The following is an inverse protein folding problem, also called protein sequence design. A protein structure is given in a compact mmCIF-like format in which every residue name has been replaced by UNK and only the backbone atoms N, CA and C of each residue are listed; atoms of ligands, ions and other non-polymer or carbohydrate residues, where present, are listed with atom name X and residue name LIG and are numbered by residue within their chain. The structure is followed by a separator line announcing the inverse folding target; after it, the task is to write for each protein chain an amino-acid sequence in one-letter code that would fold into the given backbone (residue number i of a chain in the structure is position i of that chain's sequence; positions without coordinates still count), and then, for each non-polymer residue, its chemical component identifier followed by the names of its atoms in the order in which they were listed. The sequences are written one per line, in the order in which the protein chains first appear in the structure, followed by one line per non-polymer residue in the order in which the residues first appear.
data_IF_663121711616
#
_entry.id   IF_663121711616
#
_cell.length_a   1.000
_cell.length_b   1.000
_cell.length_c   1.000
_cell.angle_alpha   90.00
_cell.angle_beta   90.00
_cell.angle_gamma   90.00
#
_symmetry.space_group_name_H-M   'P 1'
#
loop_
_entity.id
_entity.type
_entity.pdbx_description
1 polymer ?
#
# COMPACT_ATOMS: atom_id res chain seq x y z
N UNK A 1 8.27 -27.47 0.21
CA UNK A 1 9.12 -26.68 -0.23
C UNK A 1 9.50 -26.52 -1.86
N UNK A 2 9.51 -27.25 -2.67
CA UNK A 2 10.18 -27.02 -4.23
C UNK A 2 9.50 -26.10 -4.61
N UNK A 3 7.90 -25.67 -4.45
CA UNK A 3 6.90 -25.05 -5.44
C UNK A 3 7.10 -23.48 -4.66
N UNK A 4 8.29 -22.93 -3.62
CA UNK A 4 8.43 -21.86 -2.72
C UNK A 4 9.50 -21.17 -3.52
N UNK A 5 10.64 -21.91 -3.84
CA UNK A 5 11.83 -21.55 -4.27
C UNK A 5 11.30 -21.10 -6.10
N UNK A 6 10.44 -22.03 -6.63
CA UNK A 6 9.85 -21.75 -8.47
C UNK A 6 9.26 -20.61 -8.23
N UNK A 7 8.47 -20.45 -7.35
CA UNK A 7 7.56 -19.25 -6.90
C UNK A 7 8.15 -17.90 -7.45
N UNK A 8 9.40 -17.88 -5.85
CA UNK A 8 10.12 -16.76 -5.66
C UNK A 8 11.41 -16.66 -7.14
N UNK A 9 11.80 -17.35 -7.71
CA UNK A 9 12.46 -17.23 -8.87
C UNK A 9 11.42 -16.92 -10.30
N UNK A 10 10.42 -17.02 -10.22
CA UNK A 10 9.46 -16.19 -11.32
C UNK A 10 9.66 -14.66 -10.90
N UNK A 11 9.04 -14.41 -9.87
CA UNK A 11 8.69 -12.75 -9.42
C UNK A 11 10.15 -12.23 -9.26
N UNK A 12 11.25 -12.86 -9.30
CA UNK A 12 12.35 -12.16 -9.16
C UNK A 12 12.26 -12.11 -10.89
N UNK A 13 12.36 -12.79 -11.64
CA UNK A 13 12.28 -12.74 -13.33
C UNK A 13 11.57 -11.47 -13.59
N UNK A 14 10.61 -11.53 -13.32
CA UNK A 14 9.72 -10.23 -13.75
C UNK A 14 10.05 -8.79 -12.90
N UNK A 15 10.55 -9.15 -11.76
CA UNK A 15 11.41 -7.73 -11.54
C UNK A 15 12.58 -7.03 -12.24
N UNK A 16 13.20 -7.83 -13.24
CA UNK A 16 14.37 -7.45 -13.55
C UNK A 16 13.85 -6.49 -14.50
N UNK A 17 12.43 -5.99 -14.85
CA UNK A 17 12.66 -5.26 -15.98
C UNK A 17 12.17 -3.92 -15.17
N UNK A 18 12.69 -3.52 -14.05
CA UNK A 18 12.66 -2.73 -13.27
C UNK A 18 13.43 -1.62 -13.44
N UNK A 19 14.91 -1.88 -14.23
CA UNK A 19 15.79 -1.20 -14.48
C UNK A 19 15.76 -0.53 -16.00
N UNK A 20 14.44 0.40 -15.70
CA UNK A 20 14.68 1.25 -16.93
C UNK A 20 14.57 2.81 -16.33
N UNK A 21 15.99 3.45 -16.15
CA UNK A 21 16.15 4.93 -16.71
C UNK A 21 17.78 4.97 -15.81
N UNK A 22 18.79 4.36 -16.90
CA UNK A 22 20.34 5.14 -16.22
C UNK A 22 20.49 4.64 -17.89
N UNK A 23 21.10 5.55 -18.74
CA UNK A 23 22.00 5.68 -20.16
C UNK A 23 23.51 5.52 -18.68
N UNK A 24 23.85 4.23 -18.49
CA UNK A 24 25.47 3.98 -18.40
C UNK A 24 25.03 2.34 -17.67
N UNK A 25 25.35 1.53 -18.37
CA UNK A 25 26.12 0.29 -18.54
C UNK A 25 26.08 -0.79 -17.00
N UNK A 26 25.19 -1.72 -16.83
CA UNK A 26 25.01 -3.30 -16.30
C UNK A 26 24.52 -3.85 -16.95
N UNK A 27 25.73 -4.89 -17.11
CA UNK A 27 25.17 -6.07 -17.64
C UNK A 27 23.67 -6.70 -17.18
N UNK A 28 22.85 -6.51 -17.20
CA UNK A 28 21.69 -7.78 -17.35
C UNK A 28 21.89 -8.69 -18.89
N UNK A 29 21.83 -9.81 -18.76
CA UNK A 29 22.24 -10.64 -20.18
C UNK A 29 20.86 -11.01 -20.54
N UNK A 30 19.87 -10.16 -20.11
CA UNK A 30 18.18 -10.67 -21.08
C UNK A 30 18.43 -9.34 -21.87
N UNK A 31 18.32 -9.78 -22.95
CA UNK A 31 17.64 -8.66 -24.39
C UNK A 31 16.04 -8.07 -23.44
N UNK A 32 16.45 -7.05 -22.96
CA UNK A 32 15.34 -6.37 -22.53
C UNK A 32 14.03 -5.86 -23.57
N UNK A 33 13.15 -6.01 -24.17
CA UNK A 33 12.52 -5.61 -24.72
C UNK A 33 12.11 -3.92 -24.62
N UNK A 34 11.81 -3.20 -26.00
CA UNK A 34 11.88 -2.19 -26.37
C UNK A 34 10.66 -1.18 -25.20
N UNK A 35 9.69 -1.78 -24.27
CA UNK A 35 8.99 -1.32 -23.69
C UNK A 35 8.55 -1.84 -22.70
N UNK A 36 9.48 -2.81 -21.92
CA UNK A 36 9.74 -3.61 -20.47
C UNK A 36 9.77 -2.39 -19.98
N UNK A 37 8.98 -2.18 -18.64
CA UNK A 37 8.69 -0.89 -18.31
C UNK A 37 8.70 -1.53 -16.70
N UNK A 38 8.59 -0.49 -15.28
CA UNK A 38 8.65 -1.05 -14.16
C UNK A 38 6.82 -0.39 -13.92
N UNK A 39 6.50 -0.96 -12.75
CA UNK A 39 5.14 -0.68 -12.72
C UNK A 39 5.11 -0.94 -10.72
N UNK A 40 5.06 0.55 -10.66
CA UNK A 40 4.51 0.20 -9.11
C UNK A 40 4.06 -0.42 -8.26
N UNK A 41 2.82 -0.12 -8.70
CA UNK A 41 1.65 -1.61 -7.89
C UNK A 41 2.27 -2.97 -8.11
N UNK A 42 3.19 -3.59 -8.96
CA UNK A 42 3.84 -5.28 -9.50
C UNK A 42 4.66 -4.73 -8.39
N UNK A 43 5.31 -3.81 -8.26
CA UNK A 43 6.71 -4.06 -7.30
C UNK A 43 6.27 -4.01 -6.00
N UNK A 44 5.58 -3.11 -5.51
CA UNK A 44 4.91 -3.61 -3.96
C UNK A 44 4.20 -4.83 -3.98
N UNK A 45 3.71 -5.12 -4.99
CA UNK A 45 2.96 -6.86 -4.37
C UNK A 45 3.81 -7.87 -5.17
N UNK A 46 5.59 -7.65 -5.82
CA UNK A 46 6.25 -8.27 -5.86
C UNK A 46 7.36 -8.48 -4.29
N UNK A 47 7.49 -7.23 -4.09
CA UNK A 47 8.05 -7.23 -2.82
C UNK A 47 7.45 -8.09 -1.62
N UNK A 48 6.10 -8.00 -1.60
CA UNK A 48 5.61 -8.00 -0.67
C UNK A 48 5.01 -9.46 -0.76
N UNK A 49 5.04 -9.97 -2.15
CA UNK A 49 4.96 -11.44 -1.88
C UNK A 49 6.43 -12.28 -1.51
N UNK A 50 7.72 -11.66 -1.85
CA UNK A 50 8.88 -12.07 -1.48
C UNK A 50 9.01 -12.28 -0.37
N UNK A 51 8.81 -11.15 0.61
CA UNK A 51 8.48 -11.21 2.07
C UNK A 51 7.28 -12.22 2.70
N UNK A 52 6.75 -12.69 1.89
CA UNK A 52 6.19 -13.38 2.67
C UNK A 52 6.28 -15.01 1.96
N UNK A 53 6.87 -15.47 1.00
CA UNK A 53 7.66 -16.37 0.85
C UNK A 53 9.05 -16.38 1.46
N UNK A 54 9.26 -15.54 2.63
CA UNK A 54 10.16 -15.57 3.22
C UNK A 54 11.77 -15.27 2.50
N UNK A 55 11.47 -14.70 1.21
CA UNK A 55 12.95 -14.20 0.66
C UNK A 55 13.51 -13.23 1.79
N UNK A 56 14.71 -13.08 1.15
CA UNK A 56 15.69 -11.87 1.68
C UNK A 56 16.22 -10.74 1.60
N UNK A 57 15.55 -10.23 0.14
CA UNK A 57 15.27 -9.89 -0.83
C UNK A 57 17.02 -9.47 -1.61
N UNK A 58 18.00 -10.03 -0.93
CA UNK A 58 19.11 -10.15 -1.77
C UNK A 58 19.51 -10.02 -3.04
N UNK A 59 18.84 -10.61 -3.92
CA UNK A 59 18.66 -10.34 -4.95
C UNK A 59 17.66 -9.53 -6.07
N UNK A 60 17.16 -8.58 -5.21
CA UNK A 60 16.31 -7.49 -5.78
C UNK A 60 17.50 -6.32 -5.61
N UNK A 61 17.52 -5.55 -6.96
CA UNK A 61 18.39 -4.33 -7.25
C UNK A 61 17.65 -3.43 -6.70
N UNK A 62 17.88 -3.05 -5.46
CA UNK A 62 17.24 -1.71 -4.77
C UNK A 62 17.60 -0.96 -5.25
N UNK A 63 18.85 -0.46 -5.29
CA UNK A 63 19.35 0.80 -6.34
C UNK A 63 18.68 1.13 -7.53
N UNK A 64 18.21 0.40 -8.60
CA UNK A 64 17.86 0.27 -9.73
C UNK A 64 15.98 0.74 -9.21
N UNK A 65 15.45 0.18 -8.16
CA UNK A 65 14.30 0.28 -7.58
C UNK A 65 14.29 2.15 -7.15
N UNK A 66 14.65 2.63 -6.57
CA UNK A 66 15.13 3.94 -5.61
C UNK A 66 14.92 5.00 -6.77
N UNK A 67 16.11 4.20 -8.19
CA UNK A 67 16.43 5.40 -8.99
C UNK A 67 15.44 5.40 -9.78
N UNK A 68 14.18 4.51 -10.38
CA UNK A 68 13.47 4.33 -10.42
C UNK A 68 12.44 5.54 -10.04
N UNK A 69 12.41 5.07 -8.73
CA UNK A 69 11.08 6.19 -7.90
C UNK A 69 10.91 7.47 -8.27
N UNK A 70 12.40 8.13 -8.37
CA UNK A 70 12.54 9.46 -9.01
C UNK A 70 11.82 10.02 -10.14
N UNK A 71 12.06 9.49 -10.89
CA UNK A 71 11.43 9.71 -12.31
C UNK A 71 9.85 9.57 -12.54
N UNK A 72 9.68 8.76 -11.43
CA UNK A 72 8.08 8.45 -11.40
C UNK A 72 6.90 9.55 -10.53
N UNK A 73 8.06 10.21 -9.50
CA UNK A 73 7.21 11.45 -8.37
C UNK A 73 7.15 12.65 -9.38
N UNK A 74 6.06 13.49 -9.53
CA UNK A 74 5.47 14.34 -9.83
C UNK A 74 6.02 15.81 -9.65
N UNK A 75 6.06 16.81 -10.10
CA UNK A 75 5.81 18.42 -9.11
C UNK A 75 5.29 18.42 -7.84
N UNK A 76 3.82 17.64 -7.85
CA UNK A 76 2.67 18.14 -7.06
C UNK A 76 2.89 17.29 -6.31
N UNK A 77 3.87 16.00 -6.39
CA UNK A 77 4.64 15.19 -5.13
C UNK A 77 3.70 14.00 -5.50
N UNK A 78 2.43 13.74 -5.83
CA UNK A 78 2.24 12.60 -6.24
C UNK A 78 2.81 11.23 -7.96
N UNK A 79 2.54 10.77 -7.57
CA UNK A 79 3.41 9.51 -8.59
C UNK A 79 2.41 8.76 -9.61
N UNK A 80 3.18 8.73 -10.56
CA UNK A 80 2.89 7.87 -11.57
C UNK A 80 3.09 6.04 -11.79
N UNK A 81 2.06 5.99 -12.72
CA UNK A 81 1.97 3.83 -11.95
C UNK A 81 3.57 3.61 -12.71
N UNK A 82 3.96 4.40 -13.91
CA UNK A 82 5.40 4.17 -14.96
C UNK A 82 5.94 5.17 -15.72
N UNK A 83 6.63 5.06 -16.54
CA UNK A 83 7.20 6.42 -16.64
C UNK A 83 6.59 6.58 -17.88
N UNK A 84 5.79 6.29 -18.09
CA UNK A 84 4.79 6.56 -19.58
C UNK A 84 3.59 6.84 -18.97
N UNK A 85 3.06 6.49 -17.31
CA UNK A 85 2.16 6.54 -17.11
C UNK A 85 1.37 7.75 -17.33
N UNK A 86 -0.34 8.07 -17.50
CA UNK A 86 -0.74 9.29 -17.50
C UNK A 86 -1.15 9.28 -16.20
N UNK A 87 -1.85 8.83 -15.57
CA UNK A 87 -2.63 8.78 -14.14
C UNK A 87 -1.41 9.20 -12.98
N UNK A 88 -1.82 9.87 -12.31
CA UNK A 88 -1.03 9.44 -11.24
C UNK A 88 -2.04 10.09 -10.01
N UNK A 89 -2.23 9.33 -8.47
CA UNK A 89 -3.24 9.36 -7.71
C UNK A 89 -2.30 8.72 -6.22
N UNK A 90 -3.23 8.86 -5.06
CA UNK A 90 -2.85 8.30 -4.17
C UNK A 90 -2.47 6.63 -4.24
N UNK A 91 -3.00 5.91 -4.74
CA UNK A 91 -2.60 4.83 -5.09
C UNK A 91 -0.57 4.39 -5.09
N UNK A 92 -0.42 5.47 -5.99
CA UNK A 92 0.84 5.31 -6.46
C UNK A 92 1.53 5.85 -5.08
N UNK A 93 1.41 6.81 -4.76
CA UNK A 93 1.81 7.41 -3.47
C UNK A 93 2.06 6.38 -2.21
N UNK A 94 0.96 5.78 -2.24
CA UNK A 94 0.95 4.62 -1.29
C UNK A 94 2.28 3.47 -1.63
N UNK A 95 2.15 3.13 -3.19
CA UNK A 95 2.92 1.85 -3.25
C UNK A 95 4.32 2.60 -3.30
N UNK A 96 5.07 3.59 -3.87
CA UNK A 96 5.83 4.86 -3.62
C UNK A 96 6.49 4.45 -2.36
N UNK A 97 5.75 4.99 -1.03
CA UNK A 97 5.82 4.82 0.03
C UNK A 97 6.03 3.42 1.28
N UNK A 98 5.38 2.90 0.68
CA UNK A 98 5.57 1.16 1.13
C UNK A 98 6.55 0.26 0.40
N UNK A 99 7.20 0.42 -0.44
CA UNK A 99 8.48 0.14 -1.81
C UNK A 99 9.41 0.77 -0.68
N UNK A 100 9.69 1.73 -0.70
CA UNK A 100 10.70 2.61 -0.08
C UNK A 100 10.79 2.53 1.45
N UNK A 101 10.06 2.26 2.32
CA UNK A 101 9.80 1.28 3.62
C UNK A 101 10.66 0.25 3.55
N UNK A 102 9.75 -0.75 2.73
CA UNK A 102 10.11 -2.31 2.48
C UNK A 102 12.01 -2.58 2.35
N UNK A 103 12.20 -1.58 1.11
CA UNK A 103 13.68 -1.43 0.82
C UNK A 103 14.47 -0.90 1.96
N UNK A 104 13.77 -0.18 3.21
CA UNK A 104 14.83 0.90 3.98
C UNK A 104 15.62 1.93 3.19
N UNK A 105 14.82 2.91 2.41
CA UNK A 105 15.43 4.05 1.44
C UNK A 105 14.59 4.51 0.84
N UNK A 106 14.18 5.64 1.17
CA UNK A 106 14.02 7.16 1.10
C UNK A 106 14.08 7.33 0.34
N UNK A 107 15.43 7.95 -0.41
CA UNK A 107 16.26 8.83 -1.11
C UNK A 107 16.06 8.98 -2.15
N UNK A 108 14.65 8.07 -2.91
CA UNK A 108 14.28 8.07 -4.23
C UNK A 108 12.76 8.84 -4.04
N UNK A 109 12.73 9.46 -3.09
CA UNK A 109 11.16 10.33 -2.82
C UNK A 109 11.21 11.73 -2.01
N UNK A 110 10.90 12.86 -2.73
CA UNK A 110 10.55 13.72 -1.69
C UNK A 110 9.21 13.68 -0.79
N UNK A 111 9.96 13.61 0.46
CA UNK A 111 8.87 13.27 1.66
C UNK A 111 7.74 14.33 1.53
N UNK A 112 8.47 15.98 1.90
CA UNK A 112 7.47 16.98 1.94
C UNK A 112 6.81 17.27 1.04
N UNK A 113 6.49 17.30 -0.45
CA UNK A 113 5.62 17.07 -1.43
C UNK A 113 4.88 15.57 -1.22
N UNK A 114 5.27 14.95 -0.75
CA UNK A 114 4.21 13.64 -0.58
C UNK A 114 3.24 13.76 1.05
N UNK A 115 4.00 14.54 1.16
CA UNK A 115 2.88 15.17 2.40
C UNK A 115 1.81 16.03 2.13
N UNK A 116 2.38 17.29 1.25
CA UNK A 116 1.98 18.38 1.22
C UNK A 116 0.93 17.44 -0.42
N UNK A 117 0.63 16.83 -1.15
CA UNK A 117 0.27 16.15 -1.99
C UNK A 117 -0.94 15.45 -1.08
N UNK A 118 -1.14 15.02 0.20
CA UNK A 118 -1.76 14.24 1.06
C UNK A 118 -2.61 15.58 1.53
N UNK A 119 -2.07 16.00 2.13
CA UNK A 119 -2.73 17.74 2.74
C UNK A 119 -3.76 18.28 1.97
N UNK A 120 -3.22 18.39 0.66
CA UNK A 120 -4.74 19.25 -0.53
C UNK A 120 -5.26 17.87 -0.98
N UNK A 121 -5.26 17.03 -0.39
CA UNK A 121 -5.96 15.81 -0.72
C UNK A 121 -7.35 15.33 -0.37
N UNK A 122 -6.93 16.15 1.21
CA UNK A 122 -8.11 16.29 2.37
C UNK A 122 -9.06 16.53 1.54
N UNK A 123 -10.08 15.87 1.71
CA UNK A 123 -11.57 17.07 1.51
C UNK A 123 -12.18 17.88 2.50
N UNK A 124 -13.36 19.12 2.16
CA UNK A 124 -14.16 18.94 3.57
C UNK A 124 -14.99 18.47 4.59
N UNK A 125 -14.94 17.00 4.20
CA UNK A 125 -15.20 16.02 4.75
C UNK A 125 -14.14 15.32 6.19
N UNK A 126 -13.16 15.92 5.97
CA UNK A 126 -11.88 15.25 6.21
C UNK A 126 -11.31 13.71 5.79
N UNK A 127 -12.09 13.40 4.93
CA UNK A 127 -11.88 11.97 3.93
C UNK A 127 -10.67 12.28 3.16
N UNK A 128 -10.07 11.59 2.22
CA UNK A 128 -9.10 12.15 1.39
C UNK A 128 -9.98 11.35 0.35
N UNK A 129 -9.56 12.09 -0.65
CA UNK A 129 -9.62 11.53 -2.40
C UNK A 129 -8.25 11.04 -3.01
N UNK A 130 -8.71 11.03 -4.39
CA UNK A 130 -7.80 10.20 -5.13
C UNK A 130 -6.34 11.73 -5.48
N UNK A 131 -6.65 12.51 -5.72
CA UNK A 131 -6.22 14.10 -5.39
C UNK A 131 -6.75 15.19 -5.30
N UNK A 132 -5.99 16.37 -5.21
CA UNK A 132 -6.50 17.84 -4.68
C UNK A 132 -7.93 17.93 -5.21
N UNK A 133 -8.88 18.11 -4.88
CA UNK A 133 -10.22 18.65 -4.96
C UNK A 133 -11.29 17.73 -5.20
N UNK A 134 -10.50 16.51 -5.15
CA UNK A 134 -11.56 15.01 -5.53
C UNK A 134 -12.56 14.20 -4.37
N UNK A 135 -13.77 13.89 -4.95
CA UNK A 135 -14.46 13.75 -3.13
C UNK A 135 -13.38 12.25 -2.04
N UNK A 136 -13.82 12.00 -1.40
CA UNK A 136 -13.29 11.29 0.04
C UNK A 136 -13.40 10.15 -0.98
N UNK A 137 -12.82 9.13 -0.61
CA UNK A 137 -12.82 7.67 -0.52
C UNK A 137 -12.30 6.67 0.21
N UNK A 138 -12.60 5.38 0.45
CA UNK A 138 -12.07 4.55 1.48
C UNK A 138 -10.93 4.55 1.57
N UNK A 139 -10.35 3.54 -0.12
CA UNK A 139 -9.44 3.30 -0.53
C UNK A 139 -8.12 4.74 -0.95
N UNK A 140 -8.24 5.29 -1.27
CA UNK A 140 -7.27 6.76 -1.10
C UNK A 140 -7.11 7.44 0.56
N UNK A 141 -8.07 7.73 1.36
CA UNK A 141 -7.91 7.63 2.49
C UNK A 141 -6.88 6.57 3.12
N UNK A 142 -7.02 5.33 3.23
CA UNK A 142 -5.91 4.10 3.62
C UNK A 142 -4.65 4.56 3.13
N UNK A 143 -4.93 4.70 1.57
CA UNK A 143 -3.24 4.78 0.56
C UNK A 143 -2.83 6.13 1.08
N UNK A 144 -3.57 7.00 1.69
CA UNK A 144 -2.76 8.36 2.36
C UNK A 144 -2.37 8.10 4.06
N UNK A 145 -3.44 7.47 4.59
CA UNK A 145 -2.62 7.34 5.89
C UNK A 145 -1.72 6.14 6.22
N UNK A 146 -1.73 5.24 5.37
CA UNK A 146 -0.80 4.50 5.25
C UNK A 146 0.81 4.89 4.74
N UNK A 147 0.52 5.89 3.83
CA UNK A 147 1.41 6.70 3.31
C UNK A 147 2.09 7.39 4.40
N UNK A 148 1.13 8.23 5.15
CA UNK A 148 1.87 9.13 6.38
C UNK A 148 2.61 8.22 7.19
N UNK A 149 2.05 7.30 7.64
CA UNK A 149 1.99 6.30 8.89
C UNK A 149 3.99 5.63 8.66
N UNK A 150 3.95 5.16 7.18
CA UNK A 150 5.34 4.66 6.51
C UNK A 150 6.44 5.34 6.94
N UNK A 151 5.91 6.63 6.58
CA UNK A 151 7.15 8.11 6.73
C UNK A 151 7.14 8.57 8.09
N UNK A 152 6.49 8.24 8.98
CA UNK A 152 6.70 9.25 10.27
C UNK A 152 5.86 10.31 10.37
N UNK A 153 4.43 10.85 9.46
CA UNK A 153 4.28 12.02 9.51
C UNK A 153 3.19 11.84 9.43
N UNK A 154 2.25 11.15 10.29
CA UNK A 154 0.76 11.21 10.58
C UNK A 154 0.28 12.44 10.97
N UNK A 155 1.08 13.28 12.03
CA UNK A 155 0.66 14.13 12.58
C UNK A 155 0.79 15.37 11.60
N UNK A 156 1.74 15.63 11.04
CA UNK A 156 2.20 16.09 10.07
C UNK A 156 1.02 16.57 8.73
N UNK A 157 0.63 15.18 8.32
CA UNK A 157 -0.09 15.09 7.14
C UNK A 157 -1.29 15.15 6.77
N UNK A 158 -2.20 14.95 8.68
CA UNK A 158 -3.79 15.17 8.37
C UNK A 158 -3.85 16.70 9.00
N UNK A 159 -4.94 17.06 8.22
CA UNK A 159 -5.35 18.45 8.75
C UNK A 159 -6.08 18.16 10.47
N UNK A 160 -6.84 17.43 10.45
CA UNK A 160 -7.22 16.88 11.89
C UNK A 160 -7.26 15.80 11.92
N UNK A 161 -6.68 14.73 12.90
CA UNK A 161 -6.88 13.29 12.95
C UNK A 161 -8.13 12.87 13.32
N UNK A 162 -8.97 13.65 14.80
CA UNK A 162 -9.98 13.06 14.72
C UNK A 162 -11.30 13.27 14.22
N UNK A 163 -11.23 14.13 13.15
CA UNK A 163 -12.37 14.17 11.59
C UNK A 163 -12.27 13.29 10.92
N UNK A 164 -10.55 12.76 10.70
CA UNK A 164 -10.87 11.47 9.68
C UNK A 164 -10.95 10.61 10.47
N UNK A 165 -10.44 10.36 11.42
CA UNK A 165 -11.63 9.11 12.38
C UNK A 165 -12.64 9.20 12.56
N UNK A 166 -13.70 10.47 12.32
CA UNK A 166 -15.04 10.12 12.68
C UNK A 166 -15.86 10.03 11.16
N UNK A 167 -14.74 10.26 10.34
CA UNK A 167 -15.27 10.16 8.77
C UNK A 167 -15.37 8.47 7.93
N UNK A 168 -13.89 8.04 8.87
CA UNK A 168 -13.71 6.53 8.79
C UNK A 168 -14.49 5.44 9.86
N UNK A 169 -15.15 6.12 10.92
CA UNK A 169 -16.38 5.41 11.53
C UNK A 169 -17.40 5.24 10.97
N UNK A 170 -18.01 6.76 10.27
CA UNK A 170 -19.24 7.27 9.57
C UNK A 170 -18.98 6.09 8.62
N UNK A 171 -18.23 5.44 8.27
CA UNK A 171 -18.30 4.08 6.80
C UNK A 171 -19.08 2.95 7.01
N UNK A 172 -19.13 2.74 8.25
CA UNK A 172 -19.52 1.98 9.10
C UNK A 172 -21.38 1.56 9.03
N UNK A 173 -21.34 0.74 8.15
CA UNK A 173 -23.28 0.28 7.73
C UNK A 173 -23.26 -1.23 8.48
N UNK A 174 -23.97 -2.03 7.49
CA UNK A 174 -23.89 -3.79 8.12
C UNK A 174 -22.11 -3.72 7.52
N UNK A 175 -21.49 -3.43 6.53
CA UNK A 175 -19.92 -3.74 6.27
C UNK A 175 -19.57 -2.09 6.59
N UNK A 176 -18.51 -2.27 6.00
CA UNK A 176 -18.03 -0.82 5.16
C UNK A 176 -18.68 -0.09 3.87
N UNK A 177 -18.63 1.23 3.68
CA UNK A 177 -18.60 1.94 2.44
C UNK A 177 -17.83 2.71 2.14
N UNK A 178 -17.59 2.79 0.64
CA UNK A 178 -16.21 3.45 0.36
C UNK A 178 -16.14 5.03 0.26
N UNK A 179 -17.66 5.26 0.65
CA UNK A 179 -17.87 7.10 0.23
C UNK A 179 -19.07 6.83 0.75
N UNK A 180 -19.94 7.73 1.18
CA UNK A 180 -21.13 8.07 1.88
C UNK A 180 -22.10 7.87 0.59
N UNK A 181 -23.34 6.82 0.93
CA UNK A 181 -24.23 7.31 0.21
C UNK A 181 -24.04 6.26 -0.81
N UNK A 182 -23.00 5.01 -0.71
CA UNK A 182 -22.91 4.19 -1.46
C UNK A 182 -23.28 2.94 -0.80
N UNK A 183 -23.38 1.36 -0.97
CA UNK A 183 -23.77 0.16 -0.73
C UNK A 183 -22.41 -0.10 -0.43
N UNK A 184 -21.99 -1.21 0.79
CA UNK A 184 -21.20 -1.38 1.55
C UNK A 184 -20.60 -2.60 0.65
N UNK A 185 -19.44 -2.53 0.68
CA UNK A 185 -18.34 -3.69 -0.42
C UNK A 185 -17.35 -4.00 0.54
N UNK A 186 -17.34 -5.83 1.07
CA UNK A 186 -16.14 -6.47 1.26
C UNK A 186 -14.83 -5.91 2.19
N UNK A 187 -14.33 -5.89 0.55
CA UNK A 187 -12.85 -4.66 0.81
C UNK A 187 -12.23 -3.66 2.07
N UNK A 188 -13.74 -2.97 1.79
CA UNK A 188 -13.78 -1.61 3.02
C UNK A 188 -13.36 -2.21 4.03
N UNK A 189 -13.88 -3.30 4.76
CA UNK A 189 -13.48 -3.87 6.34
C UNK A 189 -11.80 -3.74 6.44
N UNK A 190 -11.16 -3.89 5.49
CA UNK A 190 -10.21 -3.55 5.44
C UNK A 190 -9.29 -2.45 5.20
N UNK A 191 -9.74 -1.78 4.24
CA UNK A 191 -9.67 -0.42 3.65
C UNK A 191 -9.92 0.75 5.25
N UNK A 192 -10.97 0.54 5.11
CA UNK A 192 -11.64 1.57 6.24
C UNK A 192 -10.75 1.06 7.79
N UNK A 193 -10.90 -0.50 8.11
CA UNK A 193 -10.16 -1.09 9.27
C UNK A 193 -8.96 -0.79 9.47
N UNK A 194 -8.20 -1.14 8.89
CA UNK A 194 -6.41 -0.90 8.53
C UNK A 194 -6.26 0.67 8.87
N UNK A 195 -7.00 1.45 8.28
CA UNK A 195 -6.65 3.01 8.76
C UNK A 195 -6.92 3.28 10.04
N UNK A 196 -8.32 2.85 10.31
CA UNK A 196 -8.77 3.01 12.27
C UNK A 196 -7.79 2.48 12.58
N UNK A 197 -7.04 0.92 12.32
CA UNK A 197 -6.13 0.52 12.79
C UNK A 197 -4.63 1.40 13.45
N UNK A 198 -4.12 1.97 12.14
CA UNK A 198 -2.82 2.69 12.26
C UNK A 198 -3.23 4.06 12.82
N UNK A 199 -4.34 4.45 13.20
CA UNK A 199 -4.67 5.84 13.97
C UNK A 199 -5.13 5.76 15.32
N UNK A 200 -4.97 4.04 15.59
CA UNK A 200 -5.07 3.68 17.00
C UNK A 200 -7.48 3.68 17.52
N UNK A 201 -7.77 3.44 16.52
CA UNK A 201 -9.07 3.77 16.77
C UNK A 201 -10.16 2.58 16.18
N UNK A 202 -9.61 1.41 15.57
CA UNK A 202 -10.06 0.54 15.77
C UNK A 202 -11.21 -0.27 16.53
N UNK A 203 -11.22 -0.08 18.04
CA UNK A 203 -12.35 -0.18 18.78
C UNK A 203 -13.50 0.32 18.97
N UNK A 204 -13.33 1.67 17.70
CA UNK A 204 -14.88 1.97 18.01
C UNK A 204 -15.82 1.75 16.75
N UNK A 205 -15.65 0.55 16.37
CA UNK A 205 -16.48 0.02 15.22
C UNK A 205 -17.63 -1.59 15.66
N UNK A 206 -18.27 -1.34 15.11
CA UNK A 206 -18.85 -2.76 15.28
C UNK A 206 -18.50 -4.07 14.94
N UNK A 207 -17.99 -4.85 15.93
CA UNK A 207 -17.42 -5.85 15.55
C UNK A 207 -18.30 -7.08 14.65
N UNK A 208 -19.86 -7.03 15.42
CA UNK A 208 -20.54 -8.23 15.51
C UNK A 208 -20.95 -8.08 13.78
N UNK A 209 -21.33 -7.15 13.54
CA UNK A 209 -22.07 -6.39 12.59
C UNK A 209 -20.87 -6.62 10.77
N UNK A 210 -19.72 -5.90 11.49
CA UNK A 210 -18.53 -5.97 10.23
C UNK A 210 -18.33 -7.38 10.12
N UNK A 211 -18.33 -8.62 11.18
CA UNK A 211 -18.12 -9.94 11.52
C UNK A 211 -19.07 -10.50 10.17
N UNK A 212 -20.47 -10.54 10.82
CA UNK A 212 -21.51 -11.20 9.97
C UNK A 212 -21.63 -10.74 8.63
N UNK A 213 -21.49 -9.51 8.23
CA UNK A 213 -21.21 -9.18 7.05
C UNK A 213 -20.53 -9.85 6.27
N UNK A 214 -18.96 -9.41 6.38
CA UNK A 214 -18.24 -10.61 5.56
C UNK A 214 -18.25 -12.12 5.58
N UNK A 215 -19.11 -12.71 6.48
CA UNK A 215 -19.68 -14.07 6.76
C UNK A 215 -21.13 -14.44 5.21
N UNK A 216 -21.74 -12.79 5.13
CA UNK A 216 -22.25 -12.99 3.99
C UNK A 216 -21.76 -13.05 2.55
N UNK A 217 -20.87 -12.45 2.50
CA UNK A 217 -20.15 -12.22 1.13
C UNK A 217 -19.24 -12.66 0.53
N UNK A 218 -19.06 -14.10 0.61
CA UNK A 218 -18.22 -15.00 0.18
C UNK A 218 -17.85 -15.04 -1.64
N UNK A 219 -16.68 -14.10 -1.91
CA UNK A 219 -16.14 -13.87 -3.14
C UNK A 219 -15.61 -15.04 -3.67
N UNK A 220 -15.91 -15.27 -5.28
CA UNK A 220 -14.98 -16.50 -5.83
C UNK A 220 -14.09 -14.80 -6.48
N UNK A 221 -13.60 -13.95 -6.55
CA UNK A 221 -12.33 -12.97 -6.87
C UNK A 221 -11.84 -12.91 -6.23
N UNK A 222 -10.31 -13.05 -6.08
CA UNK A 222 -8.91 -13.13 -5.63
C UNK A 222 -8.90 -12.22 -4.62
N UNK A 223 -9.28 -10.85 -5.53
CA UNK A 223 -9.17 -9.78 -4.37
C UNK A 223 -10.25 -9.05 -3.30
N UNK A 224 -11.80 -9.74 -3.16
CA UNK A 224 -12.32 -9.59 -2.12
C UNK A 224 -12.27 -10.64 -1.38
N UNK A 225 -11.92 -12.34 -1.65
CA UNK A 225 -11.26 -13.06 -0.97
C UNK A 225 -10.22 -12.86 0.16
N UNK A 226 -9.17 -11.88 -0.23
CA UNK A 226 -7.72 -11.52 0.26
C UNK A 226 -8.25 -10.44 1.22
N UNK A 227 -9.16 -9.44 0.57
CA UNK A 227 -9.12 -8.38 1.66
C UNK A 227 -10.31 -8.68 2.71
N UNK A 228 -11.45 -9.65 2.20
CA UNK A 228 -12.09 -9.93 3.81
C UNK A 228 -11.88 -10.62 4.27
N UNK A 229 -10.96 -11.38 3.89
CA UNK A 229 -9.76 -12.21 5.16
C UNK A 229 -8.88 -11.34 6.22
N UNK A 230 -8.68 -10.42 5.05
CA UNK A 230 -7.85 -9.06 5.92
C UNK A 230 -8.65 -8.47 7.01
N UNK A 231 -9.60 -8.27 6.54
CA UNK A 231 -10.78 -7.08 7.00
C UNK A 231 -10.96 -8.23 8.62
N UNK A 232 -11.04 -9.59 8.39
CA UNK A 232 -11.44 -10.49 9.32
C UNK A 232 -10.29 -10.75 10.39
N UNK A 233 -9.32 -10.74 10.00
CA UNK A 233 -7.60 -10.84 10.78
C UNK A 233 -7.63 -9.44 11.33
N UNK A 234 -8.02 -7.69 11.15
CA UNK A 234 -7.85 -7.11 12.00
C UNK A 234 -8.87 -7.06 13.19
N UNK A 235 -9.64 -7.87 12.99
CA UNK A 235 -11.02 -8.48 14.24
C UNK A 235 -10.06 -9.44 15.20
N UNK A 236 -9.97 -10.17 14.70
CA UNK A 236 -8.70 -11.62 15.49
C UNK A 236 -8.01 -11.22 16.22
N UNK A 237 -7.37 -11.27 17.49
CA UNK A 237 -6.24 -11.04 18.40
C UNK A 237 -4.93 -11.91 17.96
N UNK A 238 -5.35 -13.60 17.40
CA UNK A 238 -4.38 -14.22 17.14
C UNK A 238 -4.30 -14.05 15.66
N UNK A 239 -4.51 -13.60 14.83
CA UNK A 239 -4.21 -13.54 13.27
C UNK A 239 -3.69 -12.02 13.47
N UNK A 240 -3.16 -11.40 13.89
CA UNK A 240 -3.34 -10.09 13.27
C UNK A 240 -2.06 -10.22 12.09
N UNK A 241 -2.33 -8.78 11.21
CA UNK A 241 -1.55 -8.68 9.96
C UNK A 241 -0.97 -7.74 10.34
N UNK A 242 -0.27 -6.76 9.01
CA UNK A 242 0.10 -5.40 9.67
C UNK A 242 -0.72 -4.40 8.31
N UNK A 243 -1.81 -3.48 9.25
CA UNK A 243 -2.38 -2.78 8.60
C UNK A 243 -1.65 -1.71 7.16
N UNK A 244 -0.74 -1.22 7.36
CA UNK A 244 0.25 -0.07 6.73
C UNK A 244 0.36 -1.24 5.51
N UNK A 245 1.14 -2.10 5.55
CA UNK A 245 1.72 -2.77 4.35
C UNK A 245 0.39 -4.30 4.19
N UNK A 246 -0.29 -4.76 4.56
CA UNK A 246 -1.17 -5.33 4.39
C UNK A 246 -0.42 -6.80 3.85
N UNK A 247 0.67 -7.35 4.88
CA UNK A 247 0.98 -8.86 4.90
C UNK A 247 0.85 -9.12 6.56
N UNK A 248 0.86 -10.64 6.62
CA UNK A 248 1.07 -11.14 7.90
C UNK A 248 2.22 -10.67 8.46
N UNK A 249 2.28 -10.58 10.09
CA UNK A 249 3.11 -10.55 10.99
C UNK A 249 4.00 -11.35 10.73
N UNK A 250 3.87 -12.33 10.39
CA UNK A 250 5.15 -13.18 10.21
C UNK A 250 6.11 -12.95 8.97
N UNK A 251 5.16 -12.19 8.07
CA UNK A 251 5.91 -11.73 6.74
C UNK A 251 7.08 -10.57 7.01
N UNK A 252 6.25 -9.38 7.98
CA UNK A 252 6.50 -8.39 8.98
C UNK A 252 8.00 -8.02 9.36
N UNK A 253 7.97 -9.61 10.40
CA UNK A 253 9.19 -9.93 10.95
C UNK A 253 10.41 -10.57 10.16
N UNK A 254 10.10 -11.26 8.76
CA UNK A 254 10.75 -11.47 8.41
C UNK A 254 11.41 -10.42 7.29
N UNK A 255 10.29 -9.44 7.29
CA UNK A 255 11.17 -7.98 6.76
C UNK A 255 11.97 -6.86 7.20
N UNK A 256 11.93 -6.89 9.03
CA UNK A 256 12.76 -6.33 10.06
C UNK A 256 13.41 -6.92 10.18
N UNK A 257 13.66 -8.29 10.23
CA UNK A 257 14.98 -9.45 9.90
C UNK A 257 16.09 -8.79 9.03
N UNK A 258 15.32 -8.98 7.90
CA UNK A 258 16.42 -8.54 6.50
C UNK A 258 17.13 -7.45 6.07
N UNK A 259 15.94 -6.63 6.71
CA UNK A 259 15.97 -5.20 5.83
C UNK A 259 16.50 -3.97 7.13
N UNK A 260 15.81 -3.91 8.05
CA UNK A 260 16.37 -3.44 9.53
C UNK A 260 17.16 -3.91 10.44
N UNK A 261 17.43 -5.42 10.34
CA UNK A 261 18.37 -6.15 11.31
C UNK A 261 18.35 -5.83 13.03
N UNK A 262 16.63 -5.75 12.93
CA UNK A 262 16.17 -6.44 14.02
C UNK A 262 15.55 -7.36 14.58
N UNK A 263 15.77 -7.61 15.50
CA UNK A 263 15.54 -9.73 16.11
C UNK A 263 13.67 -9.54 16.55
#
# INVERSE_FOLDING_TARGET
MHNKFYLMKIILSLMKGFAVLGVLHFQCRASRLPFDASNLAMTYTALTSLLILGDDLSRVDKSAIINAMKYLQKDDGSFTQTYQGMESDMRFVYCACAISYMLNDFSGINIDKVVQYIKESQSYDYGIGQGPGLESHGGSTFCAIASLYLLNKLDEGLLSKDKTIFWLISRQESGFQGRANKPPDTCYSFWIGASLMILDSFEFIDYDQNYNFLMTTRSFDVMHTYMGVAGLSLMEESKKLDPALNISLKARKNLLKCVFKSE
#
